data_IF_123185227834
#
_entry.id   IF_123185227834
#
_cell.length_a   1.000
_cell.length_b   1.000
_cell.length_c   1.000
_cell.angle_alpha   90.00
_cell.angle_beta   90.00
_cell.angle_gamma   90.00
#
_symmetry.space_group_name_H-M   'P 1'
#
loop_
_entity.id
_entity.type
_entity.pdbx_description
1 polymer ?
#
# COMPACT_ATOMS: atom_id res chain seq x y z
N UNK A 1 5.46 17.30 5.60
CA UNK A 1 4.66 16.02 5.49
C UNK A 1 5.11 15.01 5.57
N UNK A 2 6.76 14.36 5.81
CA UNK A 2 7.04 13.07 5.98
C UNK A 2 6.52 12.99 7.91
N UNK A 3 6.84 13.73 8.63
CA UNK A 3 6.85 13.93 9.94
C UNK A 3 5.04 13.84 10.50
N UNK A 4 4.03 14.67 9.69
CA UNK A 4 2.78 14.00 9.39
C UNK A 4 2.67 12.06 9.15
N UNK A 5 3.82 11.86 8.40
CA UNK A 5 3.15 10.46 7.87
C UNK A 5 4.08 9.43 8.97
N UNK A 6 5.12 10.10 9.98
CA UNK A 6 5.78 9.28 10.80
C UNK A 6 7.01 8.80 10.15
N UNK A 7 7.36 9.54 9.18
CA UNK A 7 8.38 8.65 8.18
C UNK A 7 10.07 8.87 9.36
N UNK A 8 10.68 7.71 8.63
CA UNK A 8 12.16 8.33 9.28
C UNK A 8 12.61 8.69 8.54
N UNK A 9 14.02 9.41 9.21
CA UNK A 9 14.54 10.39 9.05
C UNK A 9 15.67 10.38 7.18
N UNK A 10 16.07 8.75 7.15
CA UNK A 10 16.22 8.73 6.10
C UNK A 10 15.67 8.87 4.49
N UNK A 11 14.00 8.54 4.52
CA UNK A 11 13.52 8.73 3.48
C UNK A 11 13.35 10.40 3.39
N UNK A 12 13.40 11.15 4.51
CA UNK A 12 13.31 12.49 4.53
C UNK A 12 14.74 12.96 3.62
N UNK A 13 15.69 12.60 4.05
CA UNK A 13 16.62 13.05 3.58
C UNK A 13 17.04 12.44 2.02
N UNK A 14 16.30 10.63 1.22
CA UNK A 14 16.62 10.45 0.09
C UNK A 14 15.05 11.68 -1.08
N UNK A 15 14.32 11.47 0.29
CA UNK A 15 12.97 12.75 -0.81
C UNK A 15 13.56 14.20 -1.26
N UNK A 16 15.02 14.77 -0.40
CA UNK A 16 15.31 15.97 -0.25
C UNK A 16 16.51 15.98 -1.47
N UNK A 17 17.38 14.44 -1.59
CA UNK A 17 18.21 14.35 -2.51
C UNK A 17 17.24 14.16 -3.93
N UNK A 18 16.42 13.55 -4.34
CA UNK A 18 15.68 13.13 -5.30
C UNK A 18 15.02 14.51 -5.60
N UNK A 19 14.55 15.94 -5.05
CA UNK A 19 14.01 16.97 -4.96
C UNK A 19 15.26 18.09 -5.31
N UNK A 20 16.64 17.81 -5.06
CA UNK A 20 17.58 18.57 -5.51
C UNK A 20 18.35 18.24 -7.00
N UNK A 21 18.04 16.71 -7.23
CA UNK A 21 18.55 16.50 -8.36
C UNK A 21 17.46 16.81 -9.18
N UNK A 22 15.95 17.05 -9.37
CA UNK A 22 15.00 17.39 -9.87
C UNK A 22 15.23 18.71 -10.53
N UNK A 23 15.14 20.07 -9.63
CA UNK A 23 15.61 21.01 -9.34
C UNK A 23 16.84 21.81 -10.27
N UNK A 24 17.49 20.84 -10.15
CA UNK A 24 19.07 21.59 -10.82
C UNK A 24 18.82 21.49 -12.55
N UNK A 25 17.76 20.30 -12.69
CA UNK A 25 17.88 20.36 -13.72
C UNK A 25 17.04 21.44 -14.84
N UNK A 26 16.34 22.37 -13.75
CA UNK A 26 15.55 23.60 -14.41
C UNK A 26 13.81 23.27 -14.69
N UNK A 27 13.72 21.75 -14.74
CA UNK A 27 12.51 21.00 -15.34
C UNK A 27 10.93 21.46 -14.64
N UNK A 28 11.21 21.97 -13.41
CA UNK A 28 10.43 22.33 -12.47
C UNK A 28 9.33 23.57 -12.52
N UNK A 29 10.26 24.46 -13.38
CA UNK A 29 9.32 25.63 -13.01
C UNK A 29 8.03 26.38 -13.56
N UNK A 30 7.10 26.32 -12.83
CA UNK A 30 5.89 26.56 -12.92
C UNK A 30 4.89 25.42 -12.91
N UNK A 31 5.77 24.95 -12.06
CA UNK A 31 4.87 23.46 -11.97
C UNK A 31 4.14 23.41 -10.28
N UNK A 32 3.41 23.03 -9.72
CA UNK A 32 2.86 22.86 -8.64
C UNK A 32 4.40 22.42 -7.42
N UNK A 33 4.82 23.06 -6.95
CA UNK A 33 6.13 22.77 -5.89
C UNK A 33 5.11 21.68 -4.70
N UNK A 34 4.35 21.95 -4.07
CA UNK A 34 3.90 20.67 -3.38
C UNK A 34 3.65 19.20 -3.88
N UNK A 35 3.06 19.32 -4.98
CA UNK A 35 2.83 18.43 -5.77
C UNK A 35 4.53 17.21 -6.48
N UNK A 36 5.07 18.43 -6.55
CA UNK A 36 6.82 17.73 -6.93
C UNK A 36 7.16 17.46 -5.30
N UNK A 37 7.29 17.85 -4.37
CA UNK A 37 7.54 17.89 -3.42
C UNK A 37 6.68 16.18 -2.61
N UNK A 38 5.62 16.41 -2.75
CA UNK A 38 4.72 14.73 -2.49
C UNK A 38 5.18 13.72 -3.57
N UNK A 39 5.72 14.30 -4.68
CA UNK A 39 6.31 13.06 -5.42
C UNK A 39 7.62 12.39 -5.43
N UNK A 40 8.25 13.45 -4.71
CA UNK A 40 10.14 13.17 -4.43
C UNK A 40 10.21 12.23 -2.76
N UNK A 41 8.76 12.63 -2.17
CA UNK A 41 8.59 11.80 -0.94
C UNK A 41 7.85 10.51 -1.08
N UNK A 42 7.05 9.74 -2.42
CA UNK A 42 6.31 8.95 -2.89
C UNK A 42 7.31 8.13 -3.08
N UNK A 43 8.29 8.83 -4.08
CA UNK A 43 9.22 7.94 -4.61
C UNK A 43 10.59 7.11 -3.61
N UNK A 44 10.86 8.28 -2.79
CA UNK A 44 11.46 7.96 -1.50
C UNK A 44 11.41 6.98 -0.85
N UNK A 45 10.02 7.13 -0.69
CA UNK A 45 8.83 5.98 0.04
C UNK A 45 9.36 4.20 -0.31
N UNK A 46 9.08 4.43 -1.90
CA UNK A 46 9.00 3.14 -2.52
C UNK A 46 11.01 2.66 -2.37
N UNK A 47 11.85 3.92 -2.93
CA UNK A 47 13.27 3.48 -2.78
C UNK A 47 13.68 3.32 -1.68
N UNK A 48 13.23 2.86 -0.24
CA UNK A 48 13.28 2.85 0.85
C UNK A 48 12.81 1.72 0.94
N UNK A 49 12.28 0.87 0.49
CA UNK A 49 11.05 -0.25 1.03
C UNK A 49 10.01 -0.28 1.52
N UNK A 50 9.89 0.97 1.88
CA UNK A 50 8.66 1.51 2.68
C UNK A 50 6.99 2.44 2.01
N UNK A 51 6.91 1.99 1.03
CA UNK A 51 6.06 2.09 0.40
C UNK A 51 4.99 2.75 1.08
N UNK A 52 4.19 4.11 0.51
CA UNK A 52 3.59 4.71 0.69
C UNK A 52 2.35 4.67 -0.21
N UNK A 53 1.42 4.67 -0.42
CA UNK A 53 -0.16 5.08 -1.48
C UNK A 53 -0.06 6.61 -1.49
N UNK A 54 -0.49 6.63 -2.83
CA UNK A 54 -0.94 7.86 -3.35
C UNK A 54 -1.76 9.05 -2.38
N UNK A 55 -2.19 8.09 -1.84
CA UNK A 55 -3.39 8.20 -0.98
C UNK A 55 -2.99 9.12 0.56
N UNK A 56 -2.12 7.77 0.94
CA UNK A 56 -1.66 8.23 2.16
C UNK A 56 -0.64 9.28 2.11
N UNK A 57 0.08 10.21 0.28
CA UNK A 57 1.03 10.88 0.67
C UNK A 57 0.15 12.17 0.55
N UNK A 58 -1.05 11.82 -0.29
CA UNK A 58 -1.97 13.19 -0.77
C UNK A 58 -2.73 13.76 0.61
N UNK A 59 -2.73 13.12 1.66
CA UNK A 59 -3.68 13.27 2.82
C UNK A 59 -2.89 14.24 3.59
N UNK A 60 -1.28 14.57 3.44
CA UNK A 60 -0.34 15.17 3.96
C UNK A 60 0.02 16.29 2.56
N UNK A 61 -0.44 16.30 1.76
CA UNK A 61 0.47 17.00 0.64
C UNK A 61 -0.72 18.35 0.34
N UNK A 62 -0.19 19.43 0.95
CA UNK A 62 -0.83 20.73 1.41
C UNK A 62 -1.41 21.46 -0.09
N UNK A 63 -2.61 21.05 0.01
CA UNK A 63 -3.56 21.35 -1.58
C UNK A 63 -3.42 20.32 -3.03
N UNK A 64 -2.31 19.83 -2.75
CA UNK A 64 -1.82 19.39 -3.88
C UNK A 64 -2.87 17.59 -4.35
N UNK A 65 -3.10 17.73 -5.29
CA UNK A 65 -4.32 16.53 -5.22
C UNK A 65 -3.69 15.14 -6.09
N UNK A 66 -4.52 14.24 -5.62
CA UNK A 66 -4.07 12.75 -6.55
C UNK A 66 -3.48 12.63 -7.82
N UNK A 67 -4.12 13.58 -8.44
CA UNK A 67 -3.75 13.78 -9.85
C UNK A 67 -2.36 14.73 -10.40
N UNK A 68 -2.36 15.25 -9.61
CA UNK A 68 -0.92 16.31 -9.51
C UNK A 68 0.08 15.54 -9.29
N UNK A 69 -0.08 14.97 -7.80
CA UNK A 69 0.67 14.28 -7.71
C UNK A 69 0.98 13.16 -8.42
N UNK A 70 0.54 12.18 -8.93
CA UNK A 70 1.03 11.18 -10.04
C UNK A 70 1.69 11.52 -11.26
N UNK A 71 1.10 12.89 -11.60
CA UNK A 71 1.61 13.92 -13.06
C UNK A 71 2.89 14.07 -12.57
N UNK A 72 3.28 14.62 -11.19
CA UNK A 72 4.43 15.25 -11.32
C UNK A 72 5.82 13.85 -10.88
N UNK A 73 5.12 12.45 -10.22
CA UNK A 73 5.54 11.32 -10.47
C UNK A 73 5.85 11.09 -11.34
N UNK A 74 5.49 10.85 -12.72
CA UNK A 74 5.43 10.42 -13.86
C UNK A 74 6.81 11.22 -14.46
N UNK A 75 6.60 12.46 -14.43
CA UNK A 75 7.51 13.73 -14.51
C UNK A 75 9.04 13.12 -14.21
N UNK A 76 8.86 13.34 -12.72
CA UNK A 76 10.52 13.14 -11.97
C UNK A 76 11.02 11.47 -12.58
N UNK A 77 10.38 10.42 -12.72
CA UNK A 77 10.80 9.34 -13.09
C UNK A 77 11.27 9.37 -14.08
N UNK A 78 10.58 9.81 -15.38
CA UNK A 78 10.57 10.38 -16.90
C UNK A 78 12.29 11.56 -16.61
N UNK A 79 12.33 12.75 -15.91
CA UNK A 79 13.79 13.23 -15.84
C UNK A 79 14.96 12.36 -15.09
N UNK A 80 14.70 11.61 -13.99
CA UNK A 80 15.62 11.04 -13.77
C UNK A 80 16.14 9.73 -14.10
N UNK A 81 15.33 9.15 -15.24
CA UNK A 81 15.90 8.01 -16.42
C UNK A 81 15.52 6.66 -15.61
N UNK A 82 14.65 6.72 -14.75
CA UNK A 82 14.11 6.09 -13.52
C UNK A 82 12.77 4.66 -14.37
N UNK A 83 12.38 5.55 -15.42
CA UNK A 83 11.89 4.12 -16.12
C UNK A 83 12.57 3.04 -17.12
N UNK A 84 13.53 3.57 -17.46
CA UNK A 84 14.50 2.45 -18.33
C UNK A 84 15.60 1.44 -17.71
N UNK A 85 15.84 1.71 -16.16
CA UNK A 85 15.88 1.29 -15.09
C UNK A 85 16.07 -0.36 -15.21
N UNK A 86 15.89 -1.63 -15.54
CA UNK A 86 15.85 -2.67 -15.14
C UNK A 86 15.81 -3.11 -13.28
N UNK A 87 16.70 -2.75 -12.92
CA UNK A 87 16.94 -2.72 -11.77
C UNK A 87 16.24 -1.78 -10.73
N UNK A 88 15.70 -0.64 -11.44
CA UNK A 88 14.77 0.03 -10.43
C UNK A 88 13.14 -0.51 -10.55
N UNK A 89 13.37 -0.79 -11.45
CA UNK A 89 11.62 -1.69 -12.07
C UNK A 89 11.55 -2.66 -11.15
N UNK A 90 12.70 -3.65 -11.01
CA UNK A 90 12.38 -4.59 -10.15
C UNK A 90 12.27 -4.34 -8.90
N UNK A 91 13.54 -3.40 -7.76
CA UNK A 91 12.72 -3.16 -6.48
C UNK A 91 11.98 -2.30 -6.38
N UNK A 92 11.38 -1.82 -6.81
CA UNK A 92 10.36 -1.35 -6.91
C UNK A 92 8.57 -2.16 -6.88
N UNK A 93 8.88 -3.46 -7.29
CA UNK A 93 7.50 -4.70 -7.34
C UNK A 93 7.31 -3.83 -5.93
N UNK A 94 5.99 -3.78 -5.75
CA UNK A 94 5.19 -2.91 -4.02
C UNK A 94 4.48 -4.52 -4.38
N UNK A 95 4.80 -5.20 -3.46
CA UNK A 95 4.31 -6.55 -2.56
C UNK A 95 2.74 -5.96 -1.97
N UNK A 96 1.62 -6.79 -1.48
CA UNK A 96 0.72 -6.96 -0.96
C UNK A 96 1.34 -6.43 1.17
N UNK A 97 2.52 -7.19 0.92
CA UNK A 97 3.12 -7.24 2.44
C UNK A 97 4.16 -6.16 2.83
N UNK A 98 3.84 -5.29 1.82
CA UNK A 98 4.42 -4.16 2.17
C UNK A 98 4.48 -2.98 3.01
N UNK A 99 2.38 -3.52 2.30
CA UNK A 99 1.34 -2.68 3.63
C UNK A 99 0.87 -3.48 4.86
N UNK A 100 1.02 -4.80 5.07
CA UNK A 100 0.59 -5.69 5.72
C UNK A 100 0.69 -5.15 7.57
N UNK A 101 1.37 -5.06 7.64
CA UNK A 101 2.62 -4.59 9.19
C UNK A 101 1.74 -3.53 9.37
N UNK A 102 1.92 -2.06 8.63
CA UNK A 102 1.63 -1.15 8.95
C UNK A 102 -0.21 -0.66 9.09
N UNK A 103 -0.62 -1.38 7.86
CA UNK A 103 -2.66 -1.38 8.04
C UNK A 103 -3.23 -2.31 9.18
N UNK A 104 -2.24 -3.47 9.54
CA UNK A 104 -2.86 -3.96 10.83
C UNK A 104 -2.36 -3.86 11.98
N UNK A 105 -1.76 -2.85 11.75
CA UNK A 105 -1.16 -1.66 13.43
C UNK A 105 -2.10 -0.75 13.19
N UNK A 106 -2.50 -0.14 12.09
CA UNK A 106 -3.69 1.09 12.15
C UNK A 106 -5.26 0.78 12.72
N UNK A 107 -5.18 -0.88 12.41
CA UNK A 107 -6.56 -1.26 12.77
C UNK A 107 -6.29 -1.88 13.67
N UNK A 108 -5.36 -1.81 14.97
CA UNK A 108 -5.37 -2.70 16.28
C UNK A 108 -5.07 -3.96 16.24
N UNK A 109 -4.85 -4.59 15.04
CA UNK A 109 -4.84 -6.24 15.06
C UNK A 109 -3.77 -6.59 16.23
N UNK A 110 -4.29 -7.86 16.72
CA UNK A 110 -3.29 -8.33 17.56
C UNK A 110 -1.95 -9.29 16.64
N UNK A 111 -1.38 -9.73 17.52
CA UNK A 111 -0.22 -10.27 16.88
C UNK A 111 -0.79 -11.36 16.01
N UNK A 112 -1.50 -12.24 16.27
CA UNK A 112 -2.25 -13.64 15.45
C UNK A 112 -2.46 -13.55 14.37
N UNK A 113 -3.49 -12.27 14.22
CA UNK A 113 -4.17 -11.85 13.19
C UNK A 113 -3.04 -10.90 12.45
N UNK A 114 -1.99 -10.66 12.47
CA UNK A 114 -1.17 -9.90 12.08
C UNK A 114 -0.34 -10.91 11.63
N UNK A 115 0.43 -11.70 11.87
CA UNK A 115 0.93 -13.19 11.47
C UNK A 115 0.28 -14.08 10.50
N UNK A 116 -1.00 -14.42 10.39
CA UNK A 116 -1.86 -14.90 10.01
C UNK A 116 -2.39 -14.13 8.53
N UNK A 117 -2.29 -13.07 8.25
CA UNK A 117 -2.50 -12.14 7.08
C UNK A 117 -1.33 -11.66 6.23
N UNK A 118 0.38 -12.42 7.09
CA UNK A 118 1.45 -11.82 6.43
C UNK A 118 1.60 -13.51 5.40
N UNK A 119 1.28 -14.42 6.11
CA UNK A 119 1.43 -15.69 5.66
C UNK A 119 0.33 -16.05 4.64
N UNK A 120 -1.21 -15.10 4.70
CA UNK A 120 -1.80 -15.48 3.96
C UNK A 120 -1.29 -14.64 2.47
N UNK A 121 -0.75 -13.70 2.77
CA UNK A 121 -0.13 -13.22 1.36
C UNK A 121 1.26 -13.35 0.88
N UNK A 122 2.38 -14.24 1.13
CA UNK A 122 2.95 -15.18 1.13
C UNK A 122 2.71 -16.12 0.43
N UNK A 123 1.57 -16.69 0.79
CA UNK A 123 0.95 -17.67 -0.16
C UNK A 123 0.01 -17.40 -1.86
N UNK A 124 -0.38 -16.09 -1.07
CA UNK A 124 -1.19 -15.74 -2.65
C UNK A 124 0.08 -15.32 -3.41
N UNK A 125 1.17 -14.82 -2.97
CA UNK A 125 1.96 -14.31 -4.50
C UNK A 125 1.81 -15.21 -5.32
N UNK A 126 1.49 -16.46 -5.52
CA UNK A 126 2.13 -17.73 -6.10
C UNK A 126 0.58 -17.39 -7.39
N UNK A 127 -0.42 -16.89 -6.82
CA UNK A 127 -1.66 -17.27 -7.18
C UNK A 127 -1.93 -16.06 -8.34
N UNK A 128 -2.42 -16.07 -9.51
CA UNK A 128 -2.55 -15.14 -10.52
C UNK A 128 -3.86 -14.08 -10.16
N UNK A 129 -3.58 -13.72 -9.30
CA UNK A 129 -5.27 -12.69 -9.03
C UNK A 129 -4.79 -11.65 -10.08
N UNK A 130 -5.48 -10.75 -10.29
CA UNK A 130 -5.53 -9.82 -11.05
C UNK A 130 -6.78 -8.05 -10.74
N UNK A 131 -5.68 -7.69 -9.22
CA UNK A 131 -6.22 -7.21 -8.70
C UNK A 131 -4.63 -6.19 -8.25
N UNK A 132 -4.68 -4.65 -7.67
CA UNK A 132 -3.73 -4.26 -6.96
C UNK A 132 -3.52 -4.73 -6.13
N UNK A 133 -2.14 -4.60 -5.31
CA UNK A 133 -1.09 -4.91 -4.26
C UNK A 133 -1.73 -4.60 -3.08
N UNK A 134 -2.31 -3.56 -3.07
CA UNK A 134 -3.24 -2.46 -2.33
C UNK A 134 -4.46 -3.26 -2.05
N UNK A 135 -5.26 -3.79 -2.46
CA UNK A 135 -6.62 -4.42 -3.06
C UNK A 135 -6.82 -5.71 -2.24
N UNK A 136 -5.56 -6.45 -2.89
CA UNK A 136 -5.33 -7.30 -2.19
C UNK A 136 -5.14 -7.30 -0.80
N UNK A 137 -3.66 -6.65 -0.14
CA UNK A 137 -3.40 -6.73 1.22
C UNK A 137 -5.16 -6.34 2.29
N UNK A 138 -5.60 -5.36 1.58
CA UNK A 138 -6.73 -4.57 2.17
C UNK A 138 -8.07 -5.76 2.15
N UNK A 139 -8.31 -6.49 1.18
CA UNK A 139 -8.87 -7.59 1.09
C UNK A 139 -8.71 -9.11 2.05
N UNK A 140 -7.65 -9.60 1.86
CA UNK A 140 -7.20 -10.31 3.43
C UNK A 140 -7.16 -9.42 4.65
N UNK A 141 -6.66 -8.55 4.69
CA UNK A 141 -7.25 -7.70 5.80
C UNK A 141 -8.72 -8.19 6.22
N UNK A 142 -9.32 -7.71 5.61
CA UNK A 142 -10.91 -8.07 5.82
C UNK A 142 -11.29 -9.65 6.40
N UNK A 143 -10.72 -10.68 5.18
CA UNK A 143 -10.88 -11.93 5.49
C UNK A 143 -10.28 -12.36 6.94
N UNK A 144 -9.37 -12.26 7.34
CA UNK A 144 -8.45 -12.35 8.48
C UNK A 144 -9.48 -11.80 9.54
N UNK A 145 -9.54 -10.60 9.93
CA UNK A 145 -10.20 -9.82 10.68
C UNK A 145 -12.47 -10.56 11.18
N UNK A 146 -12.59 -10.77 9.91
CA UNK A 146 -13.75 -11.76 9.65
C UNK A 146 -13.76 -13.03 10.71
N UNK A 147 -12.60 -13.36 10.57
CA UNK A 147 -12.19 -14.52 11.29
C UNK A 147 -11.53 -14.40 12.91
N UNK A 148 -11.23 -13.43 13.31
CA UNK A 148 -10.93 -13.13 14.47
C UNK A 148 -12.18 -12.65 15.49
N UNK A 149 -11.70 -12.52 16.53
CA UNK A 149 -12.93 -12.24 17.53
C UNK A 149 -13.20 -10.98 16.92
N UNK A 150 -12.19 -10.01 17.33
CA UNK A 150 -12.13 -8.88 16.98
C UNK A 150 -12.96 -8.62 15.22
N UNK A 151 -13.69 -8.41 15.19
CA UNK A 151 -14.53 -8.08 13.54
C UNK A 151 -14.20 -6.54 13.47
N UNK A 152 -13.74 -6.40 12.20
CA UNK A 152 -13.41 -5.16 11.74
C UNK A 152 -14.35 -4.66 10.58
N UNK A 153 -14.59 -3.40 10.50
CA UNK A 153 -15.54 -3.10 9.54
C UNK A 153 -15.16 -2.46 8.39
N UNK A 154 -15.78 -2.61 7.11
CA UNK A 154 -15.09 -2.32 5.42
C UNK A 154 -14.79 -0.74 5.71
N UNK A 155 -15.64 0.18 6.80
CA UNK A 155 -15.35 1.34 7.04
C UNK A 155 -14.36 1.77 7.76
N UNK A 156 -13.57 0.66 8.39
CA UNK A 156 -12.28 1.08 9.34
C UNK A 156 -11.10 0.63 7.93
N UNK A 157 -11.12 -0.61 7.24
CA UNK A 157 -10.47 -1.16 6.15
C UNK A 157 -10.48 0.08 5.66
N UNK A 158 -11.02 0.41 5.15
CA UNK A 158 -11.13 1.82 4.33
C UNK A 158 -10.53 3.44 4.61
N UNK A 159 -10.80 3.55 5.83
CA UNK A 159 -9.70 4.57 6.51
C UNK A 159 -8.84 4.03 7.09
N UNK A 160 -7.79 2.80 7.00
CA UNK A 160 -7.03 2.72 7.38
C UNK A 160 -5.97 2.41 6.12
N UNK A 161 -6.37 1.76 4.93
CA UNK A 161 -5.97 1.57 3.66
C UNK A 161 -6.10 2.69 2.68
N UNK A 162 -7.52 3.19 2.63
CA UNK A 162 -7.69 3.57 1.56
C UNK A 162 -8.56 3.78 0.61
N UNK A 163 -8.69 2.07 0.31
CA UNK A 163 -9.55 1.49 -0.58
C UNK A 163 -11.05 1.18 -0.46
N UNK A 164 -11.61 1.95 -1.74
CA UNK A 164 -13.03 1.82 -1.53
C UNK A 164 -13.95 0.38 -1.07
N UNK A 165 -14.82 0.75 -0.37
CA UNK A 165 -15.64 -0.72 0.71
C UNK A 165 -15.83 -1.56 -0.98
N UNK A 166 -16.54 -1.31 -2.31
CA UNK A 166 -16.72 -2.15 -2.99
C UNK A 166 -15.90 -2.59 -3.50
N UNK A 167 -14.31 -2.54 -3.54
CA UNK A 167 -13.09 -2.57 -4.12
C UNK A 167 -12.68 -3.49 -3.32
N UNK A 168 -12.88 -3.75 -2.25
CA UNK A 168 -12.38 -4.92 -1.47
C UNK A 168 -13.22 -5.86 -0.97
N UNK A 169 -14.57 -5.72 -1.40
CA UNK A 169 -15.56 -6.79 -1.22
C UNK A 169 -15.20 -7.34 -2.42
N UNK A 170 -14.91 -6.59 -4.03
CA UNK A 170 -14.92 -7.75 -5.20
C UNK A 170 -13.21 -8.07 -4.95
N UNK A 171 -12.33 -7.51 -4.31
CA UNK A 171 -11.71 -8.37 -4.08
C UNK A 171 -11.24 -9.55 -3.31
N UNK A 172 -12.15 -9.31 -2.65
CA UNK A 172 -12.64 -10.38 -1.61
C UNK A 172 -13.26 -12.18 -2.11
N UNK A 173 -14.31 -11.31 -2.73
CA UNK A 173 -15.01 -12.54 -3.49
C UNK A 173 -13.56 -13.21 -4.69
N UNK A 174 -12.90 -12.71 -5.40
CA UNK A 174 -11.68 -13.20 -5.49
C UNK A 174 -10.91 -14.38 -5.28
N UNK A 175 -10.33 -13.64 -3.74
CA UNK A 175 -9.61 -14.47 -2.36
C UNK A 175 -10.50 -15.68 -2.25
N UNK A 176 -11.74 -15.34 -2.49
CA UNK A 176 -12.03 -16.39 -1.10
C UNK A 176 -12.71 -17.84 -1.95
N UNK A 177 -12.34 -18.39 -3.04
CA UNK A 177 -12.11 -19.62 -3.78
C UNK A 177 -10.88 -20.03 -2.75
N UNK A 178 -9.73 -19.33 -2.20
CA UNK A 178 -8.42 -20.10 -2.42
C UNK A 178 -8.28 -19.72 -0.52
N UNK A 179 -9.65 -19.42 0.00
CA UNK A 179 -9.42 -19.23 1.47
C UNK A 179 -9.20 -20.46 2.23
N UNK A 180 -9.68 -21.61 2.19
CA UNK A 180 -9.13 -22.77 2.89
C UNK A 180 -7.97 -23.13 2.52
N UNK A 181 -6.92 -22.72 1.30
CA UNK A 181 -5.64 -23.04 0.98
C UNK A 181 -5.05 -22.27 1.84
N UNK A 182 -4.74 -20.76 1.49
CA UNK A 182 -4.24 -19.71 2.37
C UNK A 182 -4.49 -19.67 3.68
N UNK A 183 -5.50 -19.52 4.19
CA UNK A 183 -5.55 -19.49 5.43
C UNK A 183 -4.69 -20.62 6.71
N UNK A 184 -4.20 -20.19 7.61
CA UNK A 184 -2.94 -20.74 8.06
C UNK A 184 -3.99 -22.03 9.30
N UNK A 185 -4.21 -23.18 8.94
CA UNK A 185 -5.06 -23.94 9.79
C UNK A 185 -4.99 -23.84 11.45
N UNK A 186 -3.85 -23.05 11.77
CA UNK A 186 -3.48 -22.73 12.97
C UNK A 186 -4.00 -21.44 13.57
N UNK A 187 -4.48 -20.73 12.87
CA UNK A 187 -5.79 -19.52 13.12
C UNK A 187 -6.89 -19.92 12.70
N UNK A 188 -7.73 -20.53 11.49
CA UNK A 188 -8.63 -20.72 11.43
C UNK A 188 -9.28 -22.02 10.88
N UNK A 189 -9.91 -22.93 11.39
CA UNK A 189 -10.51 -24.33 11.06
C UNK A 189 -11.32 -24.36 9.84
N UNK A 190 -11.29 -25.47 9.06
CA UNK A 190 -12.69 -25.45 7.81
C UNK A 190 -14.18 -24.45 8.41
N UNK A 191 -14.28 -25.10 9.55
CA UNK A 191 -15.56 -24.45 10.32
C UNK A 191 -15.93 -23.52 10.46
N UNK A 192 -14.57 -22.32 10.46
CA UNK A 192 -14.98 -21.57 10.97
C UNK A 192 -14.88 -20.78 9.34
N UNK A 193 -13.88 -20.99 8.38
CA UNK A 193 -14.35 -20.65 6.97
C UNK A 193 -16.10 -20.61 6.91
N UNK A 194 -16.51 -21.48 6.82
CA UNK A 194 -18.24 -21.19 7.17
C UNK A 194 -18.56 -20.46 7.01
N UNK A 195 -18.52 -19.67 7.99
CA UNK A 195 -18.48 -18.40 8.94
C UNK A 195 -18.75 -17.33 7.73
N UNK A 196 -17.57 -17.62 6.90
CA UNK A 196 -17.61 -16.14 6.11
C UNK A 196 -18.75 -16.16 4.99
N UNK A 197 -19.08 -15.23 4.82
CA UNK A 197 -20.29 -14.78 3.56
C UNK A 197 -19.41 -14.56 2.75
N UNK A 198 -20.03 -15.11 1.65
CA UNK A 198 -20.15 -15.01 -0.15
C UNK A 198 -21.07 -13.59 0.14
N UNK A 199 -20.99 -12.22 0.44
CA UNK A 199 -21.87 -11.00 0.40
C UNK A 199 -21.46 -10.76 -0.93
#
# INVERSE_FOLDING_TARGET
MADRLNLVATIKDRANEIYKKVESLRSIKGRNQDAIMAACLYIACRQEEKPRTIKEICSVANGATKKDIGRAKDFIQKQLGLENDPSIQDMCTISAGDFMRRFCSSLGMNNQAVKAAEEVVEKIGELDIRRSPISIAAAIIYMITQLSEEKRLLRDIYLATGVAESTIRNSYKDLYPYASTVIPEWFAKDKDLKTLYSS
#
